data_IF_534681323825
#
_entry.id   IF_534681323825
#
_cell.length_a   1.000
_cell.length_b   1.000
_cell.length_c   1.000
_cell.angle_alpha   90.00
_cell.angle_beta   90.00
_cell.angle_gamma   90.00
#
_symmetry.space_group_name_H-M   'P 1'
#
loop_
_entity.id
_entity.type
_entity.pdbx_description
1 polymer ?
#
# COMPACT_ATOMS: atom_id res chain seq x y z
N UNK A 1 -7.18 3.63 16.80
CA UNK A 1 -5.99 4.34 15.97
C UNK A 1 -5.79 2.43 14.58
N UNK A 2 -5.98 2.20 13.51
CA UNK A 2 -5.63 1.25 13.31
C UNK A 2 -4.67 0.62 12.39
N UNK A 3 -4.42 -0.40 11.93
CA UNK A 3 -3.44 -1.25 11.00
C UNK A 3 -3.64 -1.60 9.72
N UNK A 4 -3.15 -0.48 8.48
CA UNK A 4 -3.06 -1.37 7.26
C UNK A 4 -2.20 -1.90 6.88
N UNK A 5 -2.22 -3.26 6.79
CA UNK A 5 -1.40 -4.59 6.16
C UNK A 5 -1.43 -4.50 4.82
N UNK A 6 -0.21 -4.55 3.95
CA UNK A 6 0.19 -5.11 2.46
C UNK A 6 0.93 -5.63 2.39
N UNK A 7 0.62 -6.95 1.31
CA UNK A 7 1.12 -8.39 0.89
C UNK A 7 1.44 -8.22 -0.53
N UNK A 8 2.19 -8.99 -0.89
CA UNK A 8 1.84 -9.82 -2.68
C UNK A 8 1.37 -11.01 -2.00
N UNK A 9 -0.12 -11.69 -2.55
CA UNK A 9 -0.74 -12.54 -2.50
C UNK A 9 -0.84 -13.90 -3.90
N UNK A 10 -0.20 -13.48 -4.70
CA UNK A 10 0.10 -14.37 -5.56
C UNK A 10 1.31 -12.98 -6.61
N UNK A 11 1.62 -13.64 -8.07
CA UNK A 11 2.25 -13.52 -8.93
C UNK A 11 1.84 -11.90 -9.05
N UNK A 12 0.65 -11.49 -9.32
CA UNK A 12 -0.68 -10.72 -9.93
C UNK A 12 -1.30 -9.94 -8.79
N UNK A 13 -1.19 -10.41 -8.06
CA UNK A 13 -2.63 -10.17 -6.57
C UNK A 13 -1.66 -9.37 -5.43
N UNK A 14 -2.12 -7.91 -5.02
CA UNK A 14 -1.53 -7.57 -4.00
C UNK A 14 -2.99 -7.59 -3.22
N UNK A 15 -2.44 -7.67 -1.92
CA UNK A 15 -3.66 -8.13 -0.61
C UNK A 15 -3.36 -7.23 0.25
N UNK A 16 -4.46 -6.54 1.09
CA UNK A 16 -4.44 -5.25 1.43
C UNK A 16 -5.70 -5.50 2.56
N UNK A 17 -5.33 -4.98 4.24
CA UNK A 17 -6.55 -5.48 4.99
C UNK A 17 -6.20 -4.15 6.09
N UNK A 18 -7.69 -4.18 6.95
CA UNK A 18 -7.26 -3.42 8.24
C UNK A 18 -8.15 -1.90 9.00
N UNK A 19 -8.19 -1.57 7.22
CA UNK A 19 -8.27 -0.54 6.93
C UNK A 19 -9.89 0.13 5.85
N UNK A 20 -10.29 0.61 5.71
CA UNK A 20 -11.17 0.90 4.75
C UNK A 20 -10.89 1.08 3.31
N UNK A 21 -11.80 0.49 2.04
CA UNK A 21 -11.14 0.47 1.11
C UNK A 21 -9.65 -0.25 0.87
N UNK A 22 -9.28 -1.41 1.66
CA UNK A 22 -8.68 -2.52 1.87
C UNK A 22 -9.20 -3.70 1.14
N UNK A 23 -8.66 -4.48 0.52
CA UNK A 23 -9.28 -5.72 -0.60
C UNK A 23 -7.88 -6.40 -0.99
N UNK A 24 -8.43 -7.60 -1.62
CA UNK A 24 -7.64 -8.07 -2.84
C UNK A 24 -7.76 -7.25 -4.57
N UNK A 25 -6.22 -7.02 -4.83
CA UNK A 25 -6.19 -5.92 -5.82
C UNK A 25 -5.39 -6.81 -7.25
N UNK A 26 -5.92 -6.99 -8.06
CA UNK A 26 -5.52 -8.03 -9.07
C UNK A 26 -4.63 -6.50 -10.05
N UNK A 27 -3.38 -6.86 -10.56
CA UNK A 27 -2.52 -5.88 -11.13
C UNK A 27 -2.53 -6.81 -12.62
N UNK A 28 -2.86 -8.06 -13.04
CA UNK A 28 -2.99 -8.05 -14.29
C UNK A 28 -3.01 -7.34 -15.75
N UNK A 29 -1.79 -7.46 -16.66
CA UNK A 29 -2.45 -6.25 -17.61
C UNK A 29 -1.78 -4.83 -17.38
N UNK A 30 -1.47 -4.37 -16.37
CA UNK A 30 -0.68 -3.30 -16.21
C UNK A 30 0.88 -3.33 -16.53
N UNK A 31 1.43 -2.54 -17.68
CA UNK A 31 2.52 -2.73 -18.49
C UNK A 31 3.92 -2.87 -17.40
N UNK A 32 4.15 -3.35 -16.15
CA UNK A 32 4.49 -3.90 -15.61
C UNK A 32 4.28 -4.85 -14.18
N UNK A 33 3.15 -5.02 -14.11
CA UNK A 33 2.40 -5.92 -12.80
C UNK A 33 2.47 -4.44 -11.66
N UNK A 34 2.93 -3.00 -11.82
CA UNK A 34 2.58 -2.39 -10.86
C UNK A 34 1.27 -1.48 -10.70
N UNK A 35 0.90 -1.18 -9.71
CA UNK A 35 -0.15 -1.02 -9.16
C UNK A 35 0.15 -0.18 -8.24
N UNK A 36 -0.59 1.47 -7.74
CA UNK A 36 -0.46 2.63 -7.06
C UNK A 36 -1.52 2.79 -6.28
N UNK A 37 -1.03 2.93 -5.76
CA UNK A 37 -2.93 3.30 -3.92
C UNK A 37 -2.46 4.68 -3.26
N UNK A 38 -3.32 5.18 -3.03
CA UNK A 38 -3.27 6.45 -2.24
C UNK A 38 -3.59 5.83 -1.09
N UNK A 39 -3.24 6.30 0.30
CA UNK A 39 -3.21 6.44 1.56
C UNK A 39 -4.09 7.92 2.03
N UNK A 40 -5.37 7.72 2.80
CA UNK A 40 -5.30 9.10 3.07
C UNK A 40 -6.55 9.01 4.35
N UNK A 41 -5.67 10.67 5.59
CA UNK A 41 -6.80 10.31 6.55
C UNK A 41 -6.78 11.87 6.88
N UNK A 42 -7.37 12.23 7.32
CA UNK A 42 -7.61 13.42 7.62
C UNK A 42 -6.88 14.63 6.36
N UNK A 43 -6.06 15.67 6.65
CA UNK A 43 -4.80 15.99 5.37
C UNK A 43 -4.07 15.25 4.95
N UNK A 44 -3.96 14.19 5.40
CA UNK A 44 -2.30 13.75 4.66
C UNK A 44 -2.47 12.44 4.16
N UNK A 45 -1.56 12.49 3.21
CA UNK A 45 -1.37 11.53 1.92
C UNK A 45 -0.10 10.68 1.94
N UNK A 46 0.02 9.45 1.42
CA UNK A 46 1.05 8.85 1.02
C UNK A 46 0.58 7.68 0.31
N UNK A 47 1.61 7.72 -1.17
CA UNK A 47 1.53 7.19 -2.27
C UNK A 47 2.43 5.65 -2.02
N UNK A 48 1.26 4.15 -1.72
CA UNK A 48 1.92 3.24 -1.79
C UNK A 48 2.29 2.43 -3.36
N UNK A 49 3.49 1.93 -3.88
CA UNK A 49 3.20 1.25 -4.95
C UNK A 49 3.68 -0.10 -4.88
N UNK A 50 3.02 -1.04 -5.42
CA UNK A 50 3.30 -2.16 -5.29
C UNK A 50 3.93 -3.14 -6.94
N UNK A 51 5.35 -2.97 -6.70
CA UNK A 51 5.79 -3.26 -7.99
C UNK A 51 6.02 -5.12 -8.13
N UNK A 52 6.05 -5.61 -9.10
CA UNK A 52 6.20 -6.85 -9.48
C UNK A 52 7.42 -7.23 -10.64
N UNK A 53 8.89 -7.84 -10.04
CA UNK A 53 9.53 -8.41 -10.54
C UNK A 53 10.18 -9.77 -10.52
N UNK A 54 9.25 -10.22 -10.50
CA UNK A 54 9.21 -11.95 -10.00
C UNK A 54 9.62 -12.21 -8.53
N UNK A 55 9.29 -11.17 -7.90
CA UNK A 55 8.65 -10.95 -6.64
C UNK A 55 7.98 -9.60 -6.34
N UNK A 56 7.66 -9.35 -5.34
CA UNK A 56 7.00 -8.34 -4.64
C UNK A 56 7.75 -7.21 -4.10
N UNK A 57 7.69 -6.07 -4.39
CA UNK A 57 8.49 -4.92 -3.54
C UNK A 57 7.44 -3.55 -3.29
N UNK A 58 7.33 -3.29 -1.80
CA UNK A 58 6.98 -2.23 -2.15
C UNK A 58 7.10 -0.72 -1.69
N UNK A 59 7.08 0.20 -2.49
CA UNK A 59 8.31 1.48 -2.23
C UNK A 59 6.72 2.50 -1.51
N UNK A 60 7.16 3.27 -0.60
CA UNK A 60 5.97 4.68 -0.32
C UNK A 60 6.95 5.95 -0.39
N UNK A 61 5.64 6.96 -0.91
CA UNK A 61 6.10 8.26 -0.88
C UNK A 61 4.95 8.98 -0.62
N UNK A 62 5.82 10.64 -0.68
CA UNK A 62 4.37 11.41 -0.44
C UNK A 62 3.62 11.23 -1.63
N UNK A 63 1.92 12.09 -1.68
CA UNK A 63 1.23 11.80 -2.60
C UNK A 63 1.67 12.85 -3.13
N UNK A 64 2.24 14.19 -2.74
CA UNK A 64 2.55 15.55 -2.99
C UNK A 64 3.93 16.25 -3.07
N UNK A 65 4.26 16.76 -3.83
CA UNK A 65 5.44 17.57 -3.12
C UNK A 65 5.77 18.52 -2.03
N UNK A 66 4.42 19.56 -2.09
CA UNK A 66 3.56 20.27 -0.93
C UNK A 66 3.29 19.52 -0.26
N UNK A 67 2.80 18.40 0.27
CA UNK A 67 1.89 17.62 1.15
C UNK A 67 3.37 17.16 2.12
N UNK A 68 2.76 17.28 3.97
CA UNK A 68 4.03 16.96 4.60
C UNK A 68 3.62 15.60 4.55
N UNK A 69 5.09 15.09 4.58
CA UNK A 69 4.76 13.53 5.08
C UNK A 69 4.36 12.95 6.07
N UNK A 70 3.15 11.70 5.91
CA UNK A 70 2.87 11.30 7.32
C UNK A 70 3.46 11.09 8.12
N UNK A 71 3.76 10.86 9.47
CA UNK A 71 4.22 10.69 10.27
C UNK A 71 3.70 9.33 10.92
N UNK A 72 3.13 8.10 10.01
CA UNK A 72 2.80 7.38 10.26
C UNK A 72 3.63 6.48 10.73
N UNK A 73 3.75 5.13 12.10
CA UNK A 73 4.66 4.77 12.02
C UNK A 73 4.57 3.01 10.50
N UNK A 74 5.68 2.65 9.97
CA UNK A 74 6.03 2.07 9.30
C UNK A 74 6.65 0.60 9.00
N UNK A 75 5.70 -0.83 9.50
CA UNK A 75 6.86 -1.63 9.87
C UNK A 75 7.14 -2.76 8.51
N UNK A 76 8.31 -3.08 8.56
CA UNK A 76 8.72 -3.87 7.34
C UNK A 76 9.03 -5.23 7.64
N UNK A 77 8.25 -6.68 7.17
CA UNK A 77 8.61 -7.82 7.53
C UNK A 77 8.48 -8.83 6.54
N UNK A 78 9.13 -9.93 6.45
CA UNK A 78 9.07 -10.71 5.24
C UNK A 78 8.28 -11.91 5.75
N UNK A 79 7.09 -12.56 4.90
CA UNK A 79 6.20 -13.34 5.15
C UNK A 79 6.05 -14.13 3.59
N UNK A 80 6.23 -15.86 3.98
CA UNK A 80 6.40 -16.71 2.67
C UNK A 80 7.11 -16.50 1.57
N UNK A 81 5.77 -15.54 0.79
CA UNK A 81 6.08 -15.24 -0.84
C UNK A 81 6.59 -13.29 -0.97
N UNK A 82 6.45 -12.53 -0.12
CA UNK A 82 6.58 -11.45 -0.29
C UNK A 82 7.02 -10.21 0.57
N UNK A 83 7.09 -9.22 0.96
CA UNK A 83 7.32 -8.09 1.81
C UNK A 83 6.24 -8.08 2.56
N UNK A 84 5.84 -7.71 3.72
CA UNK A 84 4.98 -7.72 4.40
C UNK A 84 5.47 -5.89 4.57
N UNK A 85 4.23 -5.03 4.67
CA UNK A 85 4.22 -3.69 5.28
C UNK A 85 3.04 -3.98 5.92
N UNK A 86 2.95 -2.93 7.22
CA UNK A 86 2.10 -2.59 8.33
C UNK A 86 2.25 -1.19 8.40
N UNK A 87 1.31 -0.47 8.22
CA UNK A 87 1.31 0.71 8.94
C UNK A 87 0.18 1.38 9.69
N UNK A 88 0.55 2.08 10.61
CA UNK A 88 -0.34 2.25 11.85
C UNK A 88 -0.66 3.99 11.71
N UNK A 89 -2.21 3.79 11.66
CA UNK A 89 -2.92 4.96 10.58
C UNK A 89 -4.11 4.91 11.58
N UNK A 90 -4.45 6.69 11.44
CA UNK A 90 -5.96 6.95 11.98
C UNK A 90 -7.27 6.45 11.97
N UNK A 91 -8.38 6.55 12.69
CA UNK A 91 -9.24 5.51 12.40
C UNK A 91 -10.19 5.82 11.03
N UNK A 92 -9.94 6.76 10.73
CA UNK A 92 -10.64 7.47 9.52
C UNK A 92 -9.86 7.05 8.23
N UNK A 93 -8.75 6.81 8.34
CA UNK A 93 -7.99 6.42 7.23
C UNK A 93 -8.54 5.68 6.26
N UNK A 94 -8.58 5.62 5.02
CA UNK A 94 -8.60 4.67 3.50
C UNK A 94 -7.91 4.59 2.51
N UNK A 95 -7.79 3.89 2.12
CA UNK A 95 -7.16 3.61 0.59
C UNK A 95 -8.10 3.31 -0.50
N UNK A 96 -7.34 3.96 -1.49
CA UNK A 96 -7.91 3.99 -2.69
C UNK A 96 -7.16 3.79 -3.60
N UNK A 97 -6.99 2.97 -4.61
CA UNK A 97 -6.42 2.50 -6.32
C UNK A 97 -5.74 3.53 -6.98
N UNK A 98 -4.92 4.07 -7.16
CA UNK A 98 -4.85 4.97 -8.61
C UNK A 98 -4.69 4.15 -9.71
N UNK A 99 -5.30 4.72 -10.90
CA UNK A 99 -6.20 3.95 -11.73
C UNK A 99 -4.78 3.94 -12.73
#
# INVERSE_FOLDING_TARGET
>A
MKTLKISGASDDLVEMDGIAGADAFDCYGASNLMATFVLKAEHRRMNIYAIYDGCWCFALSRADEDDDAPAWPVRRSWEDYSERIEIDVPDDARIDRNG
#
